data_IF_061999838580
#
_entry.id   IF_061999838580
#
_cell.length_a   1.000
_cell.length_b   1.000
_cell.length_c   1.000
_cell.angle_alpha   90.00
_cell.angle_beta   90.00
_cell.angle_gamma   90.00
#
_symmetry.space_group_name_H-M   'P 1'
#
loop_
_entity.id
_entity.type
_entity.pdbx_description
1 polymer ?
#
# COMPACT_ATOMS: atom_id res chain seq x y z
N UNK A 1 27.67 -11.18 16.59
CA UNK A 1 26.43 -10.79 16.26
C UNK A 1 26.16 -11.68 14.50
N UNK A 2 25.19 -12.51 14.36
CA UNK A 2 24.79 -12.77 12.53
C UNK A 2 24.70 -11.47 12.17
N UNK A 3 25.70 -11.56 10.85
CA UNK A 3 25.52 -10.34 9.93
C UNK A 3 23.80 -10.21 9.23
N UNK A 4 23.17 -9.01 9.89
CA UNK A 4 22.17 -8.99 9.35
C UNK A 4 22.17 -9.33 7.79
N UNK A 5 21.03 -9.63 7.00
CA UNK A 5 20.78 -9.88 5.56
C UNK A 5 21.61 -8.62 4.71
N UNK A 6 22.58 -8.95 3.76
CA UNK A 6 22.68 -8.12 2.79
C UNK A 6 22.09 -7.17 1.87
N UNK A 7 22.32 -5.57 1.64
CA UNK A 7 20.93 -5.13 1.27
C UNK A 7 20.66 -5.80 0.02
N UNK A 8 19.10 -5.81 -0.05
CA UNK A 8 18.71 -6.95 -0.83
C UNK A 8 18.87 -5.82 -2.25
N UNK A 9 19.20 -6.65 -3.54
CA UNK A 9 19.75 -6.27 -4.44
C UNK A 9 17.90 -6.44 -5.37
N UNK A 10 17.53 -5.37 -5.66
CA UNK A 10 16.03 -5.89 -6.37
C UNK A 10 15.20 -4.88 -6.04
N UNK A 11 13.80 -4.54 -6.95
CA UNK A 11 13.43 -3.66 -6.94
C UNK A 11 12.19 -3.87 -5.18
N UNK A 12 11.54 -2.39 -4.67
CA UNK A 12 10.31 -2.34 -3.79
C UNK A 12 9.31 -2.11 -4.51
N UNK A 13 8.44 -3.10 -4.63
CA UNK A 13 7.25 -3.25 -4.95
C UNK A 13 6.10 -2.71 -3.77
N UNK A 14 5.41 -1.63 -4.04
CA UNK A 14 4.23 -0.62 -3.08
C UNK A 14 3.15 -0.87 -3.46
N UNK A 15 2.03 -1.89 -2.82
CA UNK A 15 0.70 -1.59 -3.33
C UNK A 15 0.07 -0.80 -2.87
N UNK A 16 -1.52 -0.66 -3.82
CA UNK A 16 -2.40 0.39 -3.37
C UNK A 16 -3.30 -0.18 -4.10
N UNK A 17 -4.37 0.23 -2.98
CA UNK A 17 -5.41 -0.57 -3.48
C UNK A 17 -6.72 -0.04 -4.39
N UNK A 18 -6.19 1.79 -5.12
CA UNK A 18 -6.78 2.26 -5.96
C UNK A 18 -6.18 2.66 -7.07
N UNK A 19 -6.30 2.87 -8.54
CA UNK A 19 -5.09 3.12 -9.55
C UNK A 19 -4.71 4.47 -9.01
N UNK A 20 -5.88 5.56 -8.57
CA UNK A 20 -5.72 7.46 -8.45
C UNK A 20 -4.79 6.99 -7.35
N UNK A 21 -4.90 5.94 -5.60
CA UNK A 21 -3.82 5.92 -4.97
C UNK A 21 -2.64 5.92 -5.01
N UNK A 22 -2.51 4.76 -6.48
CA UNK A 22 -1.38 4.37 -6.81
C UNK A 22 -0.21 5.55 -7.43
N UNK A 23 -0.80 6.45 -8.18
CA UNK A 23 -0.62 7.75 -9.47
C UNK A 23 -0.24 8.51 -8.04
N UNK A 24 -1.15 8.83 -7.40
CA UNK A 24 -0.62 10.15 -6.13
C UNK A 24 0.77 9.26 -5.25
N UNK A 25 0.33 8.45 -4.87
CA UNK A 25 1.41 7.99 -3.92
C UNK A 25 3.29 7.93 -4.80
N UNK A 26 2.90 7.25 -6.03
CA UNK A 26 4.33 7.58 -6.90
C UNK A 26 4.80 8.78 -6.79
N UNK A 27 3.76 9.68 -7.26
CA UNK A 27 3.96 11.20 -7.27
C UNK A 27 4.85 11.68 -6.25
N UNK A 28 4.42 11.32 -4.91
CA UNK A 28 4.37 11.29 -3.53
C UNK A 28 5.63 11.34 -2.96
N UNK A 29 6.31 10.16 -4.04
CA UNK A 29 7.43 9.52 -3.18
C UNK A 29 8.26 9.53 -4.10
N UNK A 30 8.02 10.07 -5.44
CA UNK A 30 9.02 10.79 -6.41
C UNK A 30 9.31 12.18 -5.66
N UNK A 31 8.28 13.28 -5.46
CA UNK A 31 8.46 14.61 -5.15
C UNK A 31 9.46 14.44 -3.64
N UNK A 32 9.39 13.48 -2.96
CA UNK A 32 10.21 13.45 -1.80
C UNK A 32 11.68 13.33 -1.98
N UNK A 33 12.10 12.26 -3.39
CA UNK A 33 13.20 12.35 -3.48
C UNK A 33 13.49 13.59 -4.85
N UNK A 34 12.97 14.25 -5.18
CA UNK A 34 13.24 15.37 -5.64
C UNK A 34 13.15 15.30 -7.43
N UNK A 35 12.35 14.54 -7.54
CA UNK A 35 12.15 13.66 -9.19
C UNK A 35 11.23 13.43 -9.75
N UNK A 36 11.23 13.25 -11.01
CA UNK A 36 10.06 12.75 -11.62
C UNK A 36 9.02 11.16 -11.75
N UNK A 37 8.53 11.46 -11.74
CA UNK A 37 7.86 9.49 -11.81
C UNK A 37 8.51 9.08 -13.33
N UNK A 38 9.00 7.64 -12.97
CA UNK A 38 9.25 7.25 -13.49
C UNK A 38 10.96 6.92 -13.96
N UNK A 39 11.50 7.66 -12.73
CA UNK A 39 13.24 7.66 -12.92
C UNK A 39 13.09 7.04 -11.56
N UNK A 40 13.31 6.64 -10.21
CA UNK A 40 13.72 5.76 -9.58
C UNK A 40 12.25 5.64 -8.93
N UNK A 41 11.88 6.13 -8.82
CA UNK A 41 10.41 5.62 -8.79
C UNK A 41 9.33 6.07 -9.65
N UNK A 42 8.30 5.02 -10.21
CA UNK A 42 7.78 4.20 -11.10
C UNK A 42 6.10 4.04 -10.79
N UNK A 43 5.50 3.92 -11.72
CA UNK A 43 4.30 2.30 -10.69
C UNK A 43 3.68 2.34 -12.25
N UNK A 44 2.68 1.14 -11.79
CA UNK A 44 1.46 0.41 -12.66
C UNK A 44 0.42 0.49 -12.53
N UNK A 45 -0.36 0.04 -13.25
CA UNK A 45 -1.19 -0.09 -13.18
C UNK A 45 -2.18 -0.52 -14.32
N UNK A 46 -3.48 -0.90 -13.96
CA UNK A 46 -4.36 -1.86 -15.66
C UNK A 46 -4.23 -0.62 -16.53
N UNK A 47 -3.41 -1.06 -17.61
CA UNK A 47 -3.27 -0.32 -19.49
C UNK A 47 -2.13 0.86 -19.11
N UNK A 48 -1.54 1.22 -17.99
CA UNK A 48 -0.75 1.91 -18.22
C UNK A 48 0.63 1.34 -16.95
N UNK A 49 1.96 1.74 -17.83
CA UNK A 49 2.65 1.77 -16.78
C UNK A 49 4.21 2.82 -16.81
N UNK A 50 4.65 3.33 -16.19
CA UNK A 50 5.75 4.37 -15.95
C UNK A 50 6.63 3.72 -15.43
N UNK A 51 7.59 3.58 -15.48
CA UNK A 51 8.98 2.87 -14.88
C UNK A 51 10.09 2.77 -15.88
N UNK A 52 11.78 2.61 -15.48
CA UNK A 52 12.44 2.64 -16.57
C UNK A 52 13.13 1.18 -16.10
N UNK A 53 14.56 1.04 -16.47
CA UNK A 53 15.39 -0.28 -15.89
C UNK A 53 15.87 -0.42 -14.66
N UNK A 54 16.06 1.13 -14.91
CA UNK A 54 16.63 1.70 -13.34
C UNK A 54 15.53 1.67 -12.36
N UNK A 55 14.47 2.26 -12.39
CA UNK A 55 13.17 2.62 -11.06
C UNK A 55 13.42 1.33 -10.10
N UNK A 56 13.52 1.94 -8.74
CA UNK A 56 13.76 1.08 -7.34
C UNK A 56 12.81 1.04 -6.71
N UNK A 57 11.69 1.70 -6.79
CA UNK A 57 10.52 1.46 -6.05
C UNK A 57 9.25 1.56 -7.37
N UNK A 58 8.40 0.59 -7.21
CA UNK A 58 7.31 0.40 -7.82
C UNK A 58 5.95 0.29 -7.06
N UNK A 59 5.12 1.49 -7.36
CA UNK A 59 3.34 1.49 -7.19
C UNK A 59 2.75 1.18 -7.61
N UNK A 60 2.21 -0.22 -7.15
CA UNK A 60 1.50 -0.96 -8.28
C UNK A 60 -0.01 -0.64 -7.73
N UNK A 61 -1.23 -1.54 -8.30
CA UNK A 61 -2.27 -1.94 -7.49
C UNK A 61 -2.62 -2.98 -7.05
N UNK A 62 -3.03 -3.71 -6.19
CA UNK A 62 -3.06 -4.78 -5.21
C UNK A 62 -3.69 -6.00 -6.18
N UNK A 63 -4.28 -6.26 -7.84
CA UNK A 63 -4.92 -6.34 -8.44
C UNK A 63 -3.63 -6.67 -9.91
N UNK A 64 -2.93 -6.17 -9.59
CA UNK A 64 -1.22 -6.25 -10.59
C UNK A 64 -0.73 -6.90 -10.51
N UNK A 65 -0.15 -6.80 -8.85
CA UNK A 65 0.49 -7.87 -7.94
C UNK A 65 0.36 -9.16 -7.96
N UNK A 66 -0.86 -9.05 -7.70
CA UNK A 66 -1.55 -10.52 -7.61
C UNK A 66 -1.64 -11.09 -9.17
N UNK A 67 -1.49 -10.94 -10.46
CA UNK A 67 -1.58 -10.93 -11.39
C UNK A 67 -0.27 -11.47 -11.94
N UNK A 68 0.62 -10.92 -11.93
CA UNK A 68 2.31 -11.07 -11.77
C UNK A 68 2.71 -12.24 -11.06
N UNK A 69 2.16 -12.27 -9.41
CA UNK A 69 2.51 -13.31 -8.70
C UNK A 69 2.00 -14.95 -9.08
N UNK A 70 0.26 -14.71 -9.89
CA UNK A 70 -0.08 -15.98 -10.53
C UNK A 70 0.75 -16.28 -11.87
N UNK A 71 1.76 -15.60 -12.52
CA UNK A 71 2.31 -16.03 -13.63
C UNK A 71 3.58 -16.22 -13.48
N UNK A 72 4.70 -15.55 -12.22
CA UNK A 72 5.62 -15.87 -11.42
C UNK A 72 5.34 -16.09 -9.97
N UNK A 73 5.50 -16.93 -9.69
CA UNK A 73 4.96 -16.55 -7.74
C UNK A 73 6.93 -16.08 -7.26
N UNK A 74 7.85 -16.58 -7.91
CA UNK A 74 8.99 -15.95 -7.20
C UNK A 74 9.49 -14.63 -7.38
N UNK A 75 8.17 -13.43 -8.14
CA UNK A 75 9.02 -12.49 -8.36
C UNK A 75 10.57 -11.80 -8.79
N UNK A 76 10.71 -12.46 -9.73
CA UNK A 76 12.32 -12.18 -9.69
C UNK A 76 12.54 -10.83 -10.13
N UNK A 77 13.91 -10.21 -9.20
CA UNK A 77 14.24 -8.66 -9.25
C UNK A 77 13.64 -8.15 -8.14
N UNK A 78 12.73 -8.61 -7.69
CA UNK A 78 12.00 -8.06 -6.33
C UNK A 78 11.97 -8.54 -5.17
N UNK A 79 12.97 -7.33 -4.82
CA UNK A 79 13.88 -7.86 -3.29
C UNK A 79 12.58 -7.36 -1.98
N UNK A 80 11.59 -6.22 -2.37
CA UNK A 80 10.75 -5.94 -1.18
C UNK A 80 9.15 -5.82 -1.75
N UNK A 81 8.16 -6.26 -0.99
CA UNK A 81 6.96 -5.72 -1.12
C UNK A 81 6.43 -5.41 0.02
N UNK A 82 5.83 -4.13 -0.16
CA UNK A 82 5.31 -3.43 0.77
C UNK A 82 3.73 -3.63 0.74
N UNK A 83 2.58 -3.88 1.26
CA UNK A 83 1.57 -3.93 1.34
C UNK A 83 0.65 -2.77 2.29
N UNK A 84 0.05 -1.64 1.60
CA UNK A 84 -0.61 -0.68 1.76
C UNK A 84 -1.61 -0.95 2.31
N UNK A 85 -2.78 -0.04 3.43
CA UNK A 85 -4.01 0.21 3.55
C UNK A 85 -4.81 -1.79 3.96
N UNK A 86 -3.77 -2.76 4.56
CA UNK A 86 -3.87 -3.58 4.63
C UNK A 86 -5.62 -3.78 5.40
N UNK A 87 -5.81 -2.63 6.34
CA UNK A 87 -7.55 -2.56 7.16
C UNK A 87 -8.41 -2.71 6.02
N UNK A 88 -8.15 -2.38 5.11
CA UNK A 88 -9.23 -2.29 3.78
C UNK A 88 -9.81 -3.77 3.79
N UNK A 89 -9.36 -4.69 4.08
CA UNK A 89 -10.26 -5.98 3.73
C UNK A 89 -10.49 -6.54 2.81
N UNK A 90 -9.67 -5.99 1.78
CA UNK A 90 -10.68 -6.46 0.60
C UNK A 90 -10.12 -7.57 0.19
N UNK A 91 -10.76 -8.36 -0.65
CA UNK A 91 -10.56 -10.12 -1.11
C UNK A 91 -9.43 -9.87 -1.84
N UNK A 92 -8.78 -9.09 -3.04
CA UNK A 92 -7.70 -9.26 -3.87
C UNK A 92 -6.48 -8.65 -2.74
N UNK A 93 -6.22 -7.82 -1.73
CA UNK A 93 -5.01 -7.65 -0.61
C UNK A 93 -4.89 -9.17 0.06
N UNK A 94 -6.51 -9.58 1.10
CA UNK A 94 -6.10 -11.30 1.60
C UNK A 94 -5.61 -12.04 0.71
N UNK A 95 -5.85 -12.24 -0.73
CA UNK A 95 -5.60 -12.93 -1.19
C UNK A 95 -3.73 -13.00 -1.62
N UNK A 96 -3.75 -11.49 -1.84
CA UNK A 96 -2.50 -11.09 -2.47
C UNK A 96 -1.37 -11.37 -1.11
N UNK A 97 -1.53 -11.18 -0.16
CA UNK A 97 -1.06 -11.74 1.33
C UNK A 97 -0.83 -12.20 2.00
N UNK A 98 -1.56 -14.00 1.55
CA UNK A 98 -1.25 -14.98 1.28
C UNK A 98 -0.35 -15.88 -0.05
N UNK A 99 -0.30 -15.27 -0.70
CA UNK A 99 0.66 -15.84 -1.82
C UNK A 99 1.82 -15.06 -1.75
N UNK A 100 1.56 -14.00 -1.26
CA UNK A 100 3.11 -13.40 -0.81
C UNK A 100 3.78 -14.37 0.30
N UNK A 101 3.06 -14.68 1.52
CA UNK A 101 3.65 -15.23 2.31
C UNK A 101 4.16 -16.75 1.84
N UNK A 102 3.33 -17.70 0.67
CA UNK A 102 3.99 -18.80 -0.23
C UNK A 102 4.73 -18.59 -0.45
N UNK A 103 5.04 -16.95 -1.44
CA UNK A 103 6.64 -16.97 -2.25
C UNK A 103 7.14 -16.60 -1.18
N UNK A 104 7.01 -16.17 0.07
CA UNK A 104 8.61 -15.97 0.82
C UNK A 104 9.05 -17.24 1.67
N UNK A 105 8.44 -18.34 1.62
CA UNK A 105 8.31 -19.60 1.95
C UNK A 105 9.46 -20.35 1.28
N UNK A 106 9.36 -19.97 -0.68
CA UNK A 106 10.48 -20.50 -1.16
C UNK A 106 11.63 -19.27 -1.87
N UNK A 107 11.44 -18.09 -1.18
CA UNK A 107 12.29 -17.26 -1.25
C UNK A 107 12.22 -16.02 0.05
N UNK A 108 13.60 -16.88 1.03
CA UNK A 108 13.74 -16.51 2.34
C UNK A 108 14.35 -14.87 2.22
N UNK A 109 14.95 -14.80 0.89
CA UNK A 109 15.17 -13.34 0.94
C UNK A 109 14.10 -12.25 0.40
N UNK A 110 13.25 -12.30 0.26
CA UNK A 110 11.83 -11.76 0.15
C UNK A 110 11.30 -11.13 1.27
N UNK A 111 11.43 -9.24 1.17
CA UNK A 111 11.09 -9.05 2.83
C UNK A 111 9.66 -8.65 2.04
N UNK A 112 9.33 -8.77 3.28
CA UNK A 112 7.12 -8.36 3.46
C UNK A 112 6.98 -7.37 4.60
N UNK A 113 6.40 -5.78 4.21
CA UNK A 113 5.98 -5.36 5.00
C UNK A 113 4.53 -5.40 4.95
N UNK A 114 3.69 -4.98 6.01
CA UNK A 114 2.47 -4.57 5.94
C UNK A 114 2.15 -2.94 6.64
N UNK A 115 1.45 -2.17 6.14
CA UNK A 115 1.29 -1.37 6.69
C UNK A 115 -0.21 -0.85 6.75
N UNK A 116 -0.65 -0.07 7.78
CA UNK A 116 -2.25 -0.25 8.33
C UNK A 116 -2.90 0.90 8.99
N UNK A 117 -3.49 1.73 8.91
CA UNK A 117 -4.24 2.75 9.89
C UNK A 117 -5.14 2.31 11.10
N UNK A 118 -5.20 1.01 11.11
CA UNK A 118 -6.19 0.84 12.56
C UNK A 118 -6.34 -0.52 12.68
N UNK A 119 -5.56 -1.72 12.59
CA UNK A 119 -5.43 -2.81 12.69
C UNK A 119 -4.99 -3.08 14.01
N UNK A 120 -5.38 -4.37 14.58
CA UNK A 120 -4.74 -5.16 15.41
C UNK A 120 -3.59 -5.76 15.01
N UNK A 121 -2.51 -5.34 15.44
CA UNK A 121 -0.98 -5.65 15.05
C UNK A 121 -0.96 -7.09 15.50
N UNK A 122 -1.70 -7.65 16.43
CA UNK A 122 -1.15 -8.76 17.10
C UNK A 122 -1.22 -10.00 15.82
N UNK A 123 -2.30 -9.78 15.59
CA UNK A 123 -2.34 -10.98 14.34
C UNK A 123 -1.65 -11.00 12.99
N UNK A 124 -1.54 -10.39 12.35
CA UNK A 124 -0.65 -9.56 11.35
C UNK A 124 0.96 -10.05 11.49
N UNK A 125 1.22 -9.14 12.52
CA UNK A 125 2.51 -10.02 13.14
C UNK A 125 2.68 -10.90 13.32
N UNK A 126 2.08 -11.64 13.80
CA UNK A 126 2.38 -13.50 13.78
C UNK A 126 2.38 -14.14 12.39
N UNK A 127 1.26 -13.47 11.75
CA UNK A 127 1.62 -13.70 10.06
C UNK A 127 2.67 -13.78 9.39
N UNK A 128 3.28 -12.31 9.45
CA UNK A 128 4.63 -11.92 8.84
C UNK A 128 5.55 -12.44 9.56
N UNK A 129 5.88 -12.73 10.85
CA UNK A 129 7.15 -13.38 11.86
C UNK A 129 6.84 -14.66 11.88
N UNK A 130 6.60 -15.44 11.14
CA UNK A 130 6.09 -16.84 11.31
C UNK A 130 6.15 -17.49 12.90
N UNK A 131 6.19 -18.80 12.81
CA UNK A 131 6.11 -19.51 14.03
C UNK A 131 7.02 -18.97 15.51
N UNK A 132 6.30 -18.51 16.47
CA UNK A 132 7.28 -18.22 17.71
C UNK A 132 8.04 -16.91 17.52
N UNK A 133 8.34 -16.01 16.44
CA UNK A 133 9.44 -14.94 16.12
C UNK A 133 7.95 -14.13 16.02
N UNK A 134 6.99 -13.27 16.18
CA UNK A 134 5.99 -12.11 15.74
C UNK A 134 7.10 -11.21 15.04
N UNK A 135 6.66 -10.56 13.84
CA UNK A 135 7.18 -9.47 13.07
C UNK A 135 7.63 -8.66 13.89
N UNK A 136 8.92 -7.85 13.54
CA UNK A 136 8.47 -6.30 14.14
C UNK A 136 7.43 -5.48 13.79
N UNK A 137 7.31 -4.21 14.98
CA UNK A 137 6.04 -3.15 14.91
C UNK A 137 7.16 -2.11 15.01
N UNK A 138 6.65 -1.21 13.52
CA UNK A 138 6.99 0.54 13.87
C UNK A 138 5.59 0.99 14.03
N UNK A 139 5.27 1.82 15.24
CA UNK A 139 3.83 2.33 15.35
C UNK A 139 4.94 4.23 14.91
N UNK A 140 4.12 4.84 13.88
CA UNK A 140 4.45 6.49 14.10
C UNK A 140 3.17 6.85 14.41
N UNK A 141 3.36 7.85 15.54
CA UNK A 141 2.03 8.77 16.02
C UNK A 141 1.18 9.65 15.32
N UNK A 142 -0.12 9.68 14.62
CA UNK A 142 -0.88 10.38 13.78
C UNK A 142 -0.82 11.57 14.74
N UNK A 143 -0.98 12.32 13.91
CA UNK A 143 -1.43 13.62 14.15
C UNK A 143 -2.66 14.30 13.89
N UNK A 144 -3.60 13.98 15.01
CA UNK A 144 -4.99 14.96 14.47
C UNK A 144 -5.48 16.21 14.45
N UNK A 145 -5.44 16.46 13.32
CA UNK A 145 -5.93 17.92 13.28
C UNK A 145 -7.56 18.27 13.77
N UNK A 146 -7.76 19.46 14.10
CA UNK A 146 -9.32 20.10 14.54
C UNK A 146 -9.90 19.86 12.93
N UNK A 147 -10.85 19.43 12.89
CA UNK A 147 -12.60 19.22 12.42
C UNK A 147 -13.39 20.52 12.94
N UNK A 148 -13.51 21.57 12.11
CA UNK A 148 -14.50 22.05 12.39
C UNK A 148 -15.53 21.86 11.18
N UNK A 149 -16.76 21.55 11.75
CA UNK A 149 -18.25 21.29 10.84
C UNK A 149 -18.76 22.36 10.62
N UNK A 150 -18.87 22.81 9.40
CA UNK A 150 -19.58 23.77 8.91
C UNK A 150 -20.73 23.39 8.02
N UNK A 151 -21.86 23.45 8.43
CA UNK A 151 -22.97 23.34 7.71
C UNK A 151 -23.45 23.89 6.84
N UNK A 152 -23.92 23.93 5.19
CA UNK A 152 -23.96 24.77 4.64
C UNK A 152 -25.41 24.57 3.46
N UNK A 153 -26.18 25.08 3.34
CA UNK A 153 -27.56 24.14 2.78
C UNK A 153 -27.02 24.49 1.24
N UNK A 154 -27.54 23.26 0.45
CA UNK A 154 -27.12 23.37 -1.23
C UNK A 154 -27.63 24.75 -1.28
N UNK A 155 -26.56 25.18 -2.74
CA UNK A 155 -26.73 26.69 -3.29
C UNK A 155 -27.46 26.38 -4.06
N UNK A 156 -28.80 27.06 -3.73
CA UNK A 156 -30.06 27.88 -4.40
C UNK A 156 -31.70 26.98 -3.45
N UNK A 157 -31.02 26.88 -1.96
CA UNK A 157 -32.14 26.44 -0.96
C UNK A 157 -32.55 27.81 -0.07
N UNK A 158 -32.89 28.64 -0.49
CA UNK A 158 -33.75 30.08 0.01
C UNK A 158 -34.99 29.33 0.37
N UNK A 159 -35.48 27.80 0.00
CA UNK A 159 -36.38 28.54 0.82
C UNK A 159 -36.60 27.58 2.38
N UNK A 160 -37.80 28.32 3.29
CA UNK A 160 -37.93 28.16 4.53
C UNK A 160 -37.72 26.64 5.02
N UNK A 161 -36.33 25.80 5.68
CA UNK A 161 -36.76 24.96 6.24
C UNK A 161 -38.25 24.67 7.32
N UNK A 162 -38.78 23.84 6.69
CA UNK A 162 -39.83 23.45 7.37
C UNK A 162 -39.76 22.96 8.74
N UNK A 163 -40.20 22.36 10.13
CA UNK A 163 -39.58 22.22 11.00
C UNK A 163 -38.91 21.00 11.75
N UNK A 164 -38.74 20.31 10.52
CA UNK A 164 -38.11 18.83 10.42
C UNK A 164 -36.87 18.66 9.52
N UNK A 165 -36.90 20.21 8.70
CA UNK A 165 -35.00 20.04 7.79
C UNK A 165 -35.72 19.33 6.82
N UNK A 166 -36.94 19.15 6.27
CA UNK A 166 -37.19 18.56 5.04
C UNK A 166 -37.69 19.60 4.19
N UNK A 167 -36.98 19.77 2.99
CA UNK A 167 -36.92 20.82 1.49
C UNK A 167 -39.42 20.23 1.36
N UNK A 168 -39.62 21.12 1.28
CA UNK A 168 -41.33 20.56 0.38
C UNK A 168 -41.43 21.32 -1.13
#
# INVERSE_FOLDING_TARGET
GPAGPGPATGRVIVTQPRRLATRAAARRLAGLLGQEVGQDVGYAVRGEHVSRPTTRIEVVTAGLLLRRLQADPELPGTAAVVLDEVHERSLEADLLLTLLLDARALREDLVLVAMSATLDPVRLRRLLGGPGSPAPLVEVPGVLHPVTEHWAPPPGTTGRLGPRGVPR
#
